data_IF_271787561857
#
_entry.id   IF_271787561857
#
_cell.length_a   1.000
_cell.length_b   1.000
_cell.length_c   1.000
_cell.angle_alpha   90.00
_cell.angle_beta   90.00
_cell.angle_gamma   90.00
#
_symmetry.space_group_name_H-M   'P 1'
#
loop_
_entity.id
_entity.type
_entity.pdbx_description
1 polymer ?
#
# COMPACT_ATOMS: atom_id res chain seq x y z
N UNK A 1 -46.45 22.14 -23.01
CA UNK A 1 -46.85 22.24 -21.52
C UNK A 1 -45.34 22.43 -20.52
N UNK A 2 -44.71 23.36 -20.19
CA UNK A 2 -43.62 24.14 -20.05
C UNK A 2 -43.85 24.09 -18.63
N UNK A 3 -43.67 23.28 -17.41
CA UNK A 3 -44.27 23.62 -16.36
C UNK A 3 -42.46 22.98 -15.14
N UNK A 4 -41.77 23.73 -14.54
CA UNK A 4 -41.08 23.37 -13.72
C UNK A 4 -39.77 23.34 -13.80
N UNK A 5 -39.21 24.30 -14.41
CA UNK A 5 -37.74 25.07 -14.53
C UNK A 5 -36.93 25.84 -14.10
N UNK A 6 -37.77 26.10 -12.96
CA UNK A 6 -37.33 26.78 -11.79
C UNK A 6 -37.52 26.43 -10.14
N UNK A 7 -37.31 25.76 -9.94
CA UNK A 7 -36.52 25.40 -8.62
C UNK A 7 -34.87 25.30 -8.58
N UNK A 8 -34.35 26.86 -8.66
CA UNK A 8 -33.23 26.82 -8.74
C UNK A 8 -32.47 25.56 -7.77
N UNK A 9 -31.78 25.16 -7.75
CA UNK A 9 -30.86 24.14 -6.21
C UNK A 9 -30.62 25.04 -5.00
N UNK A 10 -31.83 24.10 -4.88
CA UNK A 10 -31.86 24.29 -3.25
C UNK A 10 -30.94 24.39 -2.38
N UNK A 11 -30.70 25.09 -1.28
CA UNK A 11 -29.88 24.50 -0.46
C UNK A 11 -29.78 22.92 -0.05
N UNK A 12 -30.63 22.20 -0.38
CA UNK A 12 -30.12 20.57 -0.37
C UNK A 12 -29.55 20.63 -2.24
N UNK A 13 -29.83 21.15 -2.93
CA UNK A 13 -29.04 20.21 -4.07
C UNK A 13 -27.57 20.84 -3.74
N UNK A 14 -27.21 22.13 -3.25
CA UNK A 14 -25.89 22.14 -3.12
C UNK A 14 -25.51 21.49 -2.04
N UNK A 15 -26.01 20.83 -1.47
CA UNK A 15 -25.74 19.85 -0.08
C UNK A 15 -25.34 18.62 -0.80
N UNK A 16 -26.28 17.95 -1.54
CA UNK A 16 -25.81 16.89 -2.31
C UNK A 16 -24.92 17.06 -3.09
N UNK A 17 -24.75 18.27 -4.28
CA UNK A 17 -23.46 18.67 -5.36
C UNK A 17 -22.50 18.31 -4.13
N UNK A 18 -22.57 18.97 -3.19
CA UNK A 18 -21.19 18.60 -2.42
C UNK A 18 -20.60 17.41 -1.69
N UNK A 19 -21.49 16.67 -1.45
CA UNK A 19 -21.56 15.61 -0.40
C UNK A 19 -20.99 14.41 -1.66
N UNK A 20 -21.87 14.43 -2.88
CA UNK A 20 -21.09 13.82 -3.84
C UNK A 20 -19.72 14.21 -4.41
N UNK A 21 -19.22 15.03 -4.67
CA UNK A 21 -17.81 15.92 -4.97
C UNK A 21 -17.04 15.21 -3.46
N UNK A 22 -17.61 15.49 -2.57
CA UNK A 22 -15.99 14.95 -0.82
C UNK A 22 -16.30 13.55 -1.30
N UNK A 23 -17.46 12.79 -1.53
CA UNK A 23 -17.23 10.95 -1.71
C UNK A 23 -16.54 10.80 -2.56
N UNK A 24 -16.76 11.17 -4.35
CA UNK A 24 -16.20 10.87 -5.31
C UNK A 24 -14.39 10.96 -4.90
N UNK A 25 -14.27 12.27 -4.29
CA UNK A 25 -12.86 12.43 -3.97
C UNK A 25 -12.34 11.52 -2.67
N UNK A 26 -13.46 11.50 -1.95
CA UNK A 26 -12.73 10.12 -0.88
C UNK A 26 -12.14 9.18 -1.33
N UNK A 27 -12.97 8.80 -2.66
CA UNK A 27 -13.09 7.42 -3.08
C UNK A 27 -12.10 7.48 -4.50
N UNK A 28 -11.81 8.09 -4.82
CA UNK A 28 -10.19 8.54 -5.67
C UNK A 28 -9.26 8.47 -4.93
N UNK A 29 -9.10 9.27 -3.50
CA UNK A 29 -8.10 9.28 -2.65
C UNK A 29 -7.69 7.57 -1.80
N UNK A 30 -8.86 7.31 -1.42
CA UNK A 30 -9.16 5.82 -1.25
C UNK A 30 -8.41 4.30 -2.28
N UNK A 31 -8.86 4.66 -3.32
CA UNK A 31 -8.23 3.89 -4.61
C UNK A 31 -6.92 4.14 -4.67
N UNK A 32 -6.10 5.55 -4.70
CA UNK A 32 -5.16 5.91 -4.49
C UNK A 32 -4.34 4.91 -3.53
N UNK A 33 -4.81 5.32 -2.22
CA UNK A 33 -4.18 4.68 -0.85
C UNK A 33 -3.86 2.80 -0.79
N UNK A 34 -4.92 2.43 -1.81
CA UNK A 34 -5.33 1.05 -1.83
C UNK A 34 -4.14 0.57 -2.55
N UNK A 35 -4.15 1.22 -3.93
CA UNK A 35 -3.39 0.99 -4.53
C UNK A 35 -1.22 0.89 -4.33
N UNK A 36 -1.29 2.39 -3.88
CA UNK A 36 0.02 2.19 -3.51
C UNK A 36 0.41 1.24 -2.01
N UNK A 37 -0.70 1.05 -1.40
CA UNK A 37 -0.82 -0.02 -0.06
C UNK A 37 -0.35 -0.80 -0.78
N UNK A 38 -1.13 -1.51 -1.94
CA UNK A 38 -0.97 -2.76 -2.56
C UNK A 38 0.57 -3.41 -3.14
N UNK A 39 1.38 -1.82 -3.48
CA UNK A 39 2.55 -2.23 -4.12
C UNK A 39 3.47 -2.09 -2.67
N UNK A 40 3.52 -0.90 -1.51
CA UNK A 40 4.31 -1.75 -0.92
C UNK A 40 3.84 -2.92 0.03
N UNK A 41 2.73 -3.58 -0.02
CA UNK A 41 2.49 -4.61 0.39
C UNK A 41 3.08 -5.87 -0.51
N UNK A 42 3.49 -5.28 -1.75
CA UNK A 42 4.47 -6.76 -2.48
C UNK A 42 5.89 -6.61 -1.93
N UNK A 43 6.08 -5.54 -1.36
CA UNK A 43 7.73 -5.35 -1.23
C UNK A 43 7.92 -5.29 0.54
N UNK A 44 6.82 -5.44 1.11
CA UNK A 44 7.22 -5.14 2.74
C UNK A 44 5.90 -5.92 3.64
N UNK A 45 4.87 -6.69 2.86
CA UNK A 45 4.42 -7.85 3.60
C UNK A 45 5.30 -9.66 3.76
N UNK A 46 6.80 -9.11 2.81
CA UNK A 46 7.44 -10.21 3.62
C UNK A 46 8.65 -9.75 4.01
N UNK A 47 8.84 -7.91 4.34
CA UNK A 47 9.59 -7.36 4.97
C UNK A 47 9.23 -7.52 6.57
N UNK A 48 8.51 -8.46 7.32
CA UNK A 48 8.26 -9.22 8.64
C UNK A 48 9.65 -9.70 8.77
N UNK A 49 10.93 -9.58 8.96
CA UNK A 49 11.67 -9.94 10.39
C UNK A 49 12.53 -11.35 9.89
N UNK A 50 12.49 -11.65 8.55
CA UNK A 50 13.29 -13.06 8.29
C UNK A 50 14.37 -12.54 8.74
N UNK A 51 15.50 -12.93 9.40
CA UNK A 51 16.73 -12.92 9.50
C UNK A 51 17.68 -13.12 8.15
N UNK A 52 16.81 -14.29 7.30
CA UNK A 52 17.66 -14.47 5.89
C UNK A 52 17.83 -12.91 4.89
N UNK A 53 16.56 -12.36 4.84
CA UNK A 53 16.77 -11.11 4.31
C UNK A 53 17.91 -10.01 4.44
N UNK A 54 18.30 -10.15 5.42
CA UNK A 54 19.46 -9.14 5.82
C UNK A 54 20.47 -9.63 5.28
N UNK A 55 20.58 -10.73 5.73
CA UNK A 55 22.13 -11.45 5.37
C UNK A 55 22.02 -11.56 3.35
N UNK A 56 21.03 -11.82 2.73
CA UNK A 56 21.16 -11.66 1.21
C UNK A 56 21.10 -10.04 0.70
N UNK A 57 20.64 -9.29 1.67
CA UNK A 57 21.02 -7.70 1.51
C UNK A 57 22.41 -7.16 1.39
N UNK A 58 22.91 -8.63 2.50
CA UNK A 58 24.70 -7.84 2.90
C UNK A 58 25.74 -8.41 1.89
N UNK A 59 25.17 -9.92 1.57
CA UNK A 59 25.81 -10.40 0.42
C UNK A 59 25.87 -9.97 -0.90
N UNK A 60 24.47 -9.71 -1.24
CA UNK A 60 24.30 -8.45 -2.74
C UNK A 60 25.13 -7.16 -2.40
N UNK A 61 25.31 -6.61 -1.41
CA UNK A 61 26.58 -5.79 -1.54
C UNK A 61 27.98 -5.78 -1.35
N UNK A 62 28.05 -7.15 -1.33
CA UNK A 62 29.50 -7.91 -1.02
C UNK A 62 30.40 -7.76 0.21
N UNK A 63 29.54 -7.36 1.26
CA UNK A 63 29.68 -6.89 2.82
C UNK A 63 30.24 -8.58 3.46
N UNK A 64 30.08 -9.60 2.77
CA UNK A 64 29.95 -10.87 3.41
C UNK A 64 30.22 -11.73 2.08
N UNK A 65 31.12 -13.01 2.21
CA UNK A 65 31.26 -13.94 1.12
C UNK A 65 30.36 -14.89 1.00
N UNK A 66 30.42 -15.85 0.09
CA UNK A 66 29.74 -16.73 -0.62
C UNK A 66 29.75 -18.12 1.29
N UNK A 67 30.89 -18.52 1.10
CA UNK A 67 31.05 -19.56 2.38
C UNK A 67 30.64 -18.62 3.66
N UNK A 68 30.61 -17.11 4.32
CA UNK A 68 30.19 -16.65 5.62
C UNK A 68 28.57 -16.70 4.87
N UNK A 69 27.94 -16.52 3.94
CA UNK A 69 26.69 -16.51 3.77
C UNK A 69 26.12 -17.83 3.89
N UNK A 70 26.42 -19.28 3.31
CA UNK A 70 26.04 -20.41 4.22
C UNK A 70 25.65 -20.52 5.23
N UNK A 71 27.33 -20.48 5.68
CA UNK A 71 27.01 -20.90 7.20
C UNK A 71 26.14 -19.72 8.36
N UNK A 72 26.28 -18.82 8.11
CA UNK A 72 24.97 -18.26 8.30
C UNK A 72 23.41 -18.17 8.44
N UNK A 73 22.89 -18.61 6.75
CA UNK A 73 21.96 -19.12 6.92
C UNK A 73 21.51 -20.40 7.10
N UNK A 74 22.70 -21.41 6.43
CA UNK A 74 21.82 -22.85 7.69
C UNK A 74 21.50 -22.41 9.50
N UNK A 75 22.42 -21.89 9.75
CA UNK A 75 22.46 -21.79 11.32
C UNK A 75 20.99 -21.29 11.60
N UNK A 76 20.42 -19.79 10.72
CA UNK A 76 19.06 -19.21 10.89
C UNK A 76 17.55 -20.22 10.49
N UNK A 77 18.02 -20.87 9.38
CA UNK A 77 17.39 -22.08 9.18
C UNK A 77 17.12 -23.34 10.11
N UNK A 78 17.74 -23.58 11.12
CA UNK A 78 17.68 -24.68 11.64
C UNK A 78 17.21 -23.74 12.91
N UNK A 79 17.51 -22.71 13.49
CA UNK A 79 16.79 -21.61 14.18
C UNK A 79 15.12 -21.63 13.84
N UNK A 80 14.72 -21.54 13.02
CA UNK A 80 13.54 -20.87 12.85
C UNK A 80 12.28 -22.56 12.29
N UNK A 81 12.87 -23.68 12.58
CA UNK A 81 12.53 -24.55 12.80
C UNK A 81 12.29 -25.30 14.34
#
# INVERSE_FOLDING_TARGET
MMGWYHDGMGWGGWLGMALGMVAFWGLVVWAVVVLFRSTESQGTRAANHDPLDILDDRFARGEIDEVEYHARADVLRAAHH
#
